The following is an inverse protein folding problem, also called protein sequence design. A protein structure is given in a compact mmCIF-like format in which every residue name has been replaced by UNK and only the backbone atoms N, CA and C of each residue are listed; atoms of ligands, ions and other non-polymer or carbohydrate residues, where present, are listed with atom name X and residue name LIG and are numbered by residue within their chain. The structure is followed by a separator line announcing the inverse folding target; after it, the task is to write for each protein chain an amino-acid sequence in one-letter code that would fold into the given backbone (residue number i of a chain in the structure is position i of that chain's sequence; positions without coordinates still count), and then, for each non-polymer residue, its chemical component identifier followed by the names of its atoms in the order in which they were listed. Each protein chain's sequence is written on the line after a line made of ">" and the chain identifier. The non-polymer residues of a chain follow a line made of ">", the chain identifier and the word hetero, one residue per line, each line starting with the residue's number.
data_IF_020241925072
#
_entry.id   IF_020241925072
#
_cell.length_a   1.000
_cell.length_b   1.000
_cell.length_c   1.000
_cell.angle_alpha   90.00
_cell.angle_beta   90.00
_cell.angle_gamma   90.00
#
_symmetry.space_group_name_H-M   'P 1'
#
loop_
_entity.id
_entity.type
_entity.pdbx_description
1 polymer ?
#
# COMPACT_ATOMS: atom_id res chain seq x y z
N UNK A 1 16.86 -2.58 8.29
CA UNK A 1 16.49 -2.96 7.05
C UNK A 1 15.53 -3.85 6.85
N UNK A 2 14.40 -3.68 6.45
CA UNK A 2 13.26 -3.96 6.07
C UNK A 2 12.77 -3.73 4.93
N UNK A 3 12.48 -4.49 3.84
CA UNK A 3 12.12 -3.68 2.11
C UNK A 3 10.25 -4.15 2.83
N UNK A 4 9.57 -3.58 2.17
CA UNK A 4 7.78 -3.25 2.13
C UNK A 4 7.72 -4.37 1.09
N UNK A 5 7.68 -5.75 1.79
CA UNK A 5 6.83 -6.89 1.13
C UNK A 5 5.29 -6.51 1.49
N UNK A 6 4.72 -6.14 0.50
CA UNK A 6 3.05 -6.68 -0.01
C UNK A 6 3.06 -8.00 0.09
N UNK A 7 2.22 -8.53 1.57
CA UNK A 7 1.83 -10.21 1.77
C UNK A 7 1.40 -11.25 0.22
N UNK A 8 0.55 -10.17 -0.37
CA UNK A 8 0.15 -10.80 -1.76
C UNK A 8 -0.54 -9.97 -2.46
N UNK A 9 -0.30 -9.91 -3.69
CA UNK A 9 -1.30 -9.59 -5.09
C UNK A 9 -1.55 -10.32 -5.33
N UNK A 10 -3.15 -10.08 -5.79
CA UNK A 10 -4.17 -11.15 -6.58
C UNK A 10 -4.98 -10.14 -7.65
N UNK A 11 -4.93 -10.77 -8.68
CA UNK A 11 -5.55 -9.76 -9.95
C UNK A 11 -5.02 -8.68 -9.85
N UNK A 12 -6.16 -7.60 -10.16
CA UNK A 12 -6.00 -5.95 -9.83
C UNK A 12 -5.85 -5.80 -8.33
N UNK A 13 -5.78 -7.02 -7.00
CA UNK A 13 -6.12 -6.48 -5.86
C UNK A 13 -4.46 -6.49 -5.07
N UNK A 14 -4.40 -5.33 -4.07
CA UNK A 14 -3.09 -6.06 -3.26
C UNK A 14 -3.83 -6.05 -1.85
N UNK A 15 -3.14 -7.04 -1.08
CA UNK A 15 -3.72 -7.35 -0.11
C UNK A 15 -2.24 -7.99 1.12
N UNK A 16 -3.32 -6.86 2.03
CA UNK A 16 -2.26 -7.36 3.47
C UNK A 16 -2.96 -8.75 4.45
N UNK A 17 -1.77 -9.04 5.32
CA UNK A 17 -2.41 -10.59 5.92
C UNK A 17 -2.31 -9.65 7.69
N UNK A 18 -3.37 -9.82 8.24
CA UNK A 18 -3.68 -9.58 9.84
C UNK A 18 -3.79 -10.38 10.49
N UNK A 19 -3.17 -11.03 11.37
CA UNK A 19 -3.16 -11.85 12.48
C UNK A 19 -3.36 -11.46 13.99
N UNK A 20 -4.94 -11.11 13.95
CA UNK A 20 -5.23 -10.26 15.43
C UNK A 20 -6.46 -11.06 15.87
N UNK A 21 -6.65 -10.42 16.94
CA UNK A 21 -7.60 -11.53 17.87
C UNK A 21 -9.03 -10.44 17.69
N UNK A 22 -9.06 -9.34 17.25
CA UNK A 22 -10.20 -8.10 16.89
C UNK A 22 -10.76 -8.14 15.54
N UNK A 23 -11.29 -8.36 14.96
CA UNK A 23 -12.03 -8.18 13.52
C UNK A 23 -12.24 -6.73 13.01
N UNK A 24 -11.67 -6.13 13.23
CA UNK A 24 -11.08 -4.43 13.27
C UNK A 24 -10.44 -3.54 12.54
N UNK A 25 -10.71 -3.24 11.55
CA UNK A 25 -9.94 -2.47 10.55
C UNK A 25 -9.28 -1.21 11.53
N UNK A 26 -7.94 -1.16 11.77
CA UNK A 26 -6.93 -0.02 11.68
C UNK A 26 -6.76 1.65 11.22
N UNK A 27 -6.63 2.31 11.98
CA UNK A 27 -5.83 3.37 10.68
C UNK A 27 -4.42 2.90 10.36
N UNK A 28 -3.10 2.40 11.01
CA UNK A 28 -2.10 2.01 10.55
C UNK A 28 -2.35 0.84 9.91
N UNK A 29 -3.25 -0.23 9.91
CA UNK A 29 -3.25 -0.87 8.28
C UNK A 29 -3.85 -0.41 7.17
N UNK A 30 -4.72 0.77 7.22
CA UNK A 30 -5.17 1.19 5.97
C UNK A 30 -3.78 2.39 5.38
N UNK A 31 -2.82 3.10 6.36
CA UNK A 31 -1.96 3.58 6.32
C UNK A 31 -1.19 3.01 5.59
N UNK A 32 -0.77 1.50 6.43
CA UNK A 32 0.23 0.13 5.41
C UNK A 32 -0.22 -0.09 4.12
N UNK A 33 -1.67 -0.22 3.71
CA UNK A 33 -2.13 -0.30 2.61
C UNK A 33 -1.70 1.31 1.51
N UNK A 34 -1.98 2.12 1.73
CA UNK A 34 -1.88 3.26 1.13
C UNK A 34 -0.43 3.67 0.86
N UNK A 35 0.94 3.19 1.67
CA UNK A 35 2.00 3.02 1.60
C UNK A 35 2.49 2.32 0.08
N UNK A 36 1.82 0.46 0.36
CA UNK A 36 2.26 0.23 -1.06
C UNK A 36 1.48 0.71 -2.12
N UNK A 37 -0.02 0.78 -2.03
CA UNK A 37 -0.73 1.97 -3.36
C UNK A 37 0.61 2.77 -3.89
N UNK A 38 0.91 3.48 -2.93
CA UNK A 38 2.00 4.62 -3.54
C UNK A 38 3.64 4.12 -3.93
N UNK A 39 3.86 3.25 -3.17
CA UNK A 39 4.86 2.80 -4.04
C UNK A 39 5.11 2.01 -5.03
N UNK A 40 4.02 1.01 -5.67
CA UNK A 40 3.59 0.73 -6.71
C UNK A 40 3.62 1.50 -7.47
N UNK A 41 2.77 2.56 -7.34
CA UNK A 41 2.35 3.68 -8.33
C UNK A 41 3.48 4.49 -8.83
N UNK A 42 4.79 4.50 -7.53
CA UNK A 42 6.15 5.16 -7.82
C UNK A 42 6.97 4.47 -8.70
N UNK A 43 6.85 2.95 -8.29
CA UNK A 43 7.22 2.04 -9.36
C UNK A 43 7.08 1.99 -10.85
N UNK A 44 5.51 2.36 -10.78
CA UNK A 44 5.02 2.36 -12.16
C UNK A 44 5.58 3.49 -13.16
N UNK A 45 6.11 4.90 -12.49
CA UNK A 45 6.58 5.97 -13.63
C UNK A 45 8.15 5.77 -13.71
N UNK A 46 9.03 4.83 -13.22
CA UNK A 46 10.17 4.03 -13.62
C UNK A 46 10.23 3.18 -14.14
N UNK A 47 9.43 2.09 -14.37
CA UNK A 47 9.46 0.72 -14.57
C UNK A 47 8.03 0.55 -15.56
N UNK A 48 7.50 -0.12 -16.89
CA UNK A 48 7.19 -0.27 -17.60
C UNK A 48 5.84 -1.38 -17.51
N UNK A 49 6.28 -1.78 -16.13
CA UNK A 49 5.68 -3.13 -16.24
C UNK A 49 4.98 -3.22 -14.77
N UNK A 50 4.26 -2.04 -13.83
CA UNK A 50 4.02 -2.02 -12.27
C UNK A 50 2.62 -2.26 -12.50
N UNK A 51 1.93 -2.78 -11.65
CA UNK A 51 0.17 -3.09 -11.91
C UNK A 51 -0.45 -1.70 -11.00
N UNK A 52 -1.36 -1.34 -11.67
CA UNK A 52 -2.02 -0.08 -10.72
C UNK A 52 -3.05 -1.43 -10.25
N UNK A 53 -3.54 -0.97 -9.14
CA UNK A 53 -4.05 -1.95 -8.17
C UNK A 53 -5.87 -1.16 -8.67
N UNK A 54 -6.79 -1.88 -8.49
CA UNK A 54 -8.54 -1.20 -8.48
C UNK A 54 -9.01 -1.63 -6.94
N UNK A 55 -8.50 -2.69 -6.81
CA UNK A 55 -8.79 -3.17 -5.07
C UNK A 55 -7.90 -2.82 -4.17
N UNK A 56 -7.96 -2.52 -3.13
CA UNK A 56 -6.65 -2.87 -1.77
C UNK A 56 -7.79 -3.80 -0.76
N UNK A 57 -6.85 -4.54 0.07
CA UNK A 57 -7.83 -5.25 1.27
C UNK A 57 -6.61 -5.89 2.10
N UNK A 58 -7.55 -6.37 3.38
CA UNK A 58 -7.38 -7.36 4.40
C UNK A 58 -7.25 -8.27 4.66
N UNK A 59 -6.49 -9.31 4.85
CA UNK A 59 -7.01 -10.55 4.91
C UNK A 59 -6.99 -11.07 6.38
N UNK A 60 -7.92 -10.97 7.44
CA UNK A 60 -7.65 -11.35 8.53
C UNK A 60 -7.82 -12.81 8.74
N UNK A 61 -6.56 -12.93 8.93
CA UNK A 61 -6.18 -14.65 9.10
C UNK A 61 -7.04 -15.52 10.07
N UNK A 62 -6.72 -15.00 11.25
CA UNK A 62 -7.65 -15.71 12.12
C UNK A 62 -9.08 -15.91 12.20
N UNK A 63 -9.75 -15.09 11.27
CA UNK A 63 -11.06 -14.54 10.76
C UNK A 63 -11.79 -15.56 9.70
N UNK A 64 -11.07 -15.82 8.69
CA UNK A 64 -10.83 -15.89 7.71
C UNK A 64 -11.74 -15.23 6.88
N UNK A 65 -11.29 -14.06 7.11
CA UNK A 65 -12.40 -12.99 6.29
C UNK A 65 -11.91 -12.11 5.49
N UNK A 66 -12.01 -11.37 3.93
CA UNK A 66 -11.01 -10.39 3.67
C UNK A 66 -12.02 -9.13 3.89
N UNK A 67 -11.52 -7.88 4.29
CA UNK A 67 -11.75 -6.66 4.19
C UNK A 67 -11.30 -6.17 2.36
N UNK A 68 -12.51 -5.55 2.14
CA UNK A 68 -12.02 -4.11 0.85
C UNK A 68 -12.17 -2.89 0.76
N UNK A 69 -11.62 -2.37 0.25
CA UNK A 69 -12.01 -1.26 -0.41
C UNK A 69 -11.72 -0.94 -1.66
N UNK A 70 -12.18 0.54 -2.51
CA UNK A 70 -11.80 1.12 -3.60
C UNK A 70 -10.37 1.61 -3.77
N UNK A 71 -9.81 1.57 -4.51
CA UNK A 71 -8.21 1.78 -4.64
C UNK A 71 -8.36 3.53 -5.25
N UNK A 72 -9.59 3.60 -5.64
CA UNK A 72 -9.70 5.02 -6.03
C UNK A 72 -10.06 5.73 -5.04
N UNK A 73 -10.58 5.26 -3.72
CA UNK A 73 -10.34 6.42 -2.25
C UNK A 73 -8.86 6.70 -1.94
N UNK A 74 -7.87 6.06 -2.39
CA UNK A 74 -6.90 6.30 -2.37
C UNK A 74 -6.35 7.27 -2.94
N UNK A 75 -5.92 6.86 -4.92
CA UNK A 75 -5.48 7.51 -5.81
C UNK A 75 -6.64 9.13 -6.26
N UNK A 76 -7.71 9.12 -5.93
CA UNK A 76 -8.38 10.30 -6.14
C UNK A 76 -8.41 11.24 -4.54
N UNK A 77 -8.13 11.08 -3.90
CA UNK A 77 -8.35 11.85 -2.69
C UNK A 77 -7.09 13.07 -3.27
N UNK A 78 -7.93 14.24 -2.97
CA UNK A 78 -7.36 15.89 -3.06
C UNK A 78 -5.93 15.91 -2.74
N UNK A 79 -5.74 15.24 -2.05
CA UNK A 79 -3.56 15.42 -1.68
C UNK A 79 -3.35 14.25 -1.80
N UNK A 80 -3.46 13.26 -3.12
CA UNK A 80 -2.78 12.10 -3.17
C UNK A 80 -1.31 12.45 -3.84
N UNK A 81 -1.41 13.51 -4.95
CA UNK A 81 -0.55 13.78 -5.75
C UNK A 81 1.16 14.65 -4.38
N UNK A 82 0.26 15.29 -3.81
CA UNK A 82 1.05 15.93 -2.51
C UNK A 82 1.50 15.12 -1.92
N UNK A 83 1.10 13.59 -1.37
CA UNK A 83 1.51 12.52 -0.40
C UNK A 83 2.30 11.82 -1.64
N UNK A 84 2.33 11.73 -2.58
CA UNK A 84 2.86 11.20 -3.17
C UNK A 84 4.37 11.51 -3.63
N UNK A 85 4.69 12.82 -3.81
CA UNK A 85 6.09 13.62 -4.27
C UNK A 85 6.75 13.25 -2.60
N UNK A 86 6.17 13.38 -1.48
CA UNK A 86 6.22 13.98 0.23
C UNK A 86 6.75 12.62 0.39
N UNK A 87 6.42 11.67 0.14
CA UNK A 87 6.21 10.35 0.26
C UNK A 87 8.08 9.74 -0.48
N UNK A 88 8.19 9.79 -1.78
CA UNK A 88 9.44 10.31 -2.53
C UNK A 88 10.18 10.52 -1.68
N UNK A 89 10.57 11.97 -1.46
CA UNK A 89 11.60 12.70 -0.79
C UNK A 89 11.69 12.34 0.11
N UNK A 90 10.94 11.48 0.90
CA UNK A 90 10.96 11.39 2.64
C UNK A 90 11.62 9.51 2.52
N UNK A 91 11.26 9.04 1.69
CA UNK A 91 12.12 7.69 1.55
C UNK A 91 13.41 8.33 0.93
N UNK A 92 13.40 8.59 -0.15
CA UNK A 92 15.03 9.33 -0.75
C UNK A 92 15.97 9.97 0.42
N UNK A 93 15.32 10.62 1.72
CA UNK A 93 16.05 11.08 2.98
C UNK A 93 16.67 9.75 3.75
N UNK A 94 15.59 9.08 4.06
CA UNK A 94 16.01 7.90 4.78
C UNK A 94 16.81 7.02 4.40
N UNK A 95 16.97 6.46 2.74
CA UNK A 95 17.28 5.33 2.13
C UNK A 95 18.75 5.63 1.44
N UNK A 96 18.39 7.22 0.84
CA UNK A 96 19.59 7.76 -0.13
C UNK A 96 20.71 7.78 -0.12
N UNK A 97 20.67 8.01 1.48
CA UNK A 97 22.31 8.11 1.87
C UNK A 97 23.51 7.17 2.34
N UNK A 98 22.87 5.84 1.97
CA UNK A 98 23.40 4.54 1.45
C UNK A 98 23.76 4.61 0.30
N UNK A 99 24.90 5.28 -0.43
CA UNK A 99 25.95 5.02 -1.09
C UNK A 99 27.50 5.66 -1.07
#
# INVERSE_FOLDING_TARGET
>A
MSGADADIVLDEMLVDIKTVKNLKLKPDYWRQLVGYVVLADLAGDELDEMPRFSEVGIYYARHGTLWRSSATDIYEHEKYEQFKTWFREKAEEHFGQST
#
